data_IF_963432747877
#
_entry.id   IF_963432747877
#
_cell.length_a   1.000
_cell.length_b   1.000
_cell.length_c   1.000
_cell.angle_alpha   90.00
_cell.angle_beta   90.00
_cell.angle_gamma   90.00
#
_symmetry.space_group_name_H-M   'P 1'
#
loop_
_entity.id
_entity.type
_entity.pdbx_description
1 polymer ?
#
# COMPACT_ATOMS: atom_id res chain seq x y z
N UNK A 1 8.78 30.36 4.46
CA UNK A 1 9.61 29.12 3.70
C UNK A 1 8.60 28.46 4.75
N UNK A 2 8.22 27.36 3.96
CA UNK A 2 7.07 26.04 4.14
C UNK A 2 8.18 25.28 5.54
N UNK A 3 6.81 24.80 6.47
CA UNK A 3 7.08 23.95 7.38
C UNK A 3 7.80 22.68 7.51
N UNK A 4 8.03 22.48 6.04
CA UNK A 4 8.70 20.97 5.16
C UNK A 4 10.13 21.59 5.11
N UNK A 5 10.27 22.69 4.79
CA UNK A 5 12.00 23.37 4.33
C UNK A 5 12.34 23.86 5.87
N UNK A 6 11.79 24.17 6.62
CA UNK A 6 12.52 24.58 8.12
C UNK A 6 12.71 23.20 8.73
N UNK A 7 12.11 21.89 8.63
CA UNK A 7 12.65 20.57 8.81
C UNK A 7 13.74 20.16 8.01
N UNK A 8 13.35 19.94 6.92
CA UNK A 8 15.06 19.76 6.18
C UNK A 8 15.91 20.38 6.49
N UNK A 9 16.03 21.92 6.75
CA UNK A 9 17.23 22.42 7.06
C UNK A 9 17.90 22.08 9.04
N UNK A 10 16.84 21.98 9.86
CA UNK A 10 17.12 21.75 10.85
C UNK A 10 17.58 20.00 11.01
N UNK A 11 17.15 19.56 9.82
CA UNK A 11 17.80 17.76 10.01
C UNK A 11 19.16 17.74 9.44
N UNK A 12 19.74 18.49 8.33
CA UNK A 12 20.62 18.70 7.79
C UNK A 12 21.95 19.24 9.10
N UNK A 13 21.65 19.96 9.93
CA UNK A 13 22.35 20.10 10.92
C UNK A 13 22.52 19.26 12.09
N UNK A 14 21.34 18.76 12.24
CA UNK A 14 21.63 17.51 13.08
C UNK A 14 22.26 16.11 12.78
N UNK A 15 22.67 15.65 11.82
CA UNK A 15 23.07 14.58 11.54
C UNK A 15 24.99 14.82 11.49
N UNK A 16 25.68 16.01 11.45
CA UNK A 16 26.58 15.76 11.15
C UNK A 16 28.01 15.52 12.37
N UNK A 17 27.15 15.64 13.80
CA UNK A 17 28.38 15.80 14.71
C UNK A 17 27.41 15.04 15.84
N UNK A 18 28.91 14.19 16.11
CA UNK A 18 29.09 12.29 16.94
C UNK A 18 29.23 12.89 18.72
N UNK A 19 29.40 14.15 19.28
CA UNK A 19 30.30 14.65 20.57
C UNK A 19 29.44 15.65 21.05
N UNK A 20 28.94 15.10 22.33
CA UNK A 20 27.67 16.41 22.96
C UNK A 20 28.88 17.31 23.12
N UNK A 21 30.12 17.63 23.50
CA UNK A 21 30.82 18.63 23.63
C UNK A 21 30.84 19.87 22.50
N UNK A 22 30.82 18.74 21.36
CA UNK A 22 31.11 19.65 20.13
C UNK A 22 29.75 20.31 19.52
N UNK A 23 28.92 20.07 20.45
CA UNK A 23 27.57 20.54 20.35
C UNK A 23 27.08 22.55 20.43
N UNK A 24 27.91 22.11 21.74
CA UNK A 24 27.47 24.50 22.36
C UNK A 24 28.69 24.95 21.65
N UNK A 25 30.08 24.29 21.07
CA UNK A 25 31.13 25.33 20.42
C UNK A 25 30.30 25.47 19.20
N UNK A 26 30.02 24.15 18.12
CA UNK A 26 29.92 24.55 16.99
C UNK A 26 28.44 25.26 16.84
N UNK A 27 27.17 25.55 17.86
CA UNK A 27 26.21 25.97 17.91
C UNK A 27 26.18 27.35 17.45
N UNK A 28 27.37 27.80 18.06
CA UNK A 28 27.81 29.06 18.59
C UNK A 28 28.78 30.08 17.65
N UNK A 29 29.30 28.83 17.36
CA UNK A 29 30.26 28.94 15.94
C UNK A 29 29.68 28.91 14.60
N UNK A 30 29.05 28.20 14.24
CA UNK A 30 27.77 28.32 13.61
C UNK A 30 27.20 29.27 13.29
N UNK A 31 26.09 29.59 14.28
CA UNK A 31 25.24 30.85 14.83
C UNK A 31 26.41 31.95 14.06
N UNK A 32 26.97 32.58 14.68
CA UNK A 32 27.99 33.66 14.51
C UNK A 32 28.91 33.25 12.91
N UNK A 33 29.08 32.50 12.25
CA UNK A 33 29.36 32.08 11.34
C UNK A 33 28.68 32.29 9.81
N UNK A 34 27.67 31.66 10.49
CA UNK A 34 26.28 31.75 9.17
C UNK A 34 25.60 33.03 8.86
N UNK A 35 25.99 33.99 10.63
CA UNK A 35 25.62 35.18 9.94
C UNK A 35 26.40 36.31 9.29
N UNK A 36 27.81 35.86 9.34
CA UNK A 36 28.66 36.57 8.34
C UNK A 36 28.73 36.28 7.21
N UNK A 37 28.63 35.10 7.16
CA UNK A 37 28.59 34.33 6.10
C UNK A 37 27.26 34.81 4.88
N UNK A 38 26.16 34.94 5.48
CA UNK A 38 24.73 34.96 4.91
C UNK A 38 24.47 36.70 4.20
N UNK A 39 25.74 37.93 5.44
CA UNK A 39 25.94 39.13 5.24
C UNK A 39 27.23 39.15 3.47
N UNK A 40 27.85 38.25 3.52
CA UNK A 40 28.95 38.41 3.09
C UNK A 40 28.24 37.14 1.27
N UNK A 41 27.15 36.48 1.37
CA UNK A 41 27.42 35.91 0.41
C UNK A 41 25.88 36.62 -0.54
N UNK A 42 25.09 38.12 0.48
CA UNK A 42 24.10 38.87 -0.35
C UNK A 42 24.59 39.77 -1.02
N UNK A 43 26.38 39.90 -1.55
CA UNK A 43 26.90 41.22 -2.64
C UNK A 43 27.48 40.17 -3.53
N UNK A 44 27.02 38.94 -4.06
CA UNK A 44 27.88 38.29 -5.05
C UNK A 44 26.70 37.20 -5.94
N UNK A 45 26.55 38.14 -6.70
CA UNK A 45 25.54 37.82 -7.71
C UNK A 45 25.81 36.26 -8.88
N UNK A 46 25.00 35.32 -8.06
CA UNK A 46 25.10 33.92 -8.89
C UNK A 46 23.56 33.48 -9.18
N UNK A 47 23.05 33.61 -9.59
CA UNK A 47 21.80 33.71 -9.97
C UNK A 47 21.25 31.58 -10.30
N UNK A 48 21.46 31.27 -8.98
CA UNK A 48 20.85 29.66 -9.28
C UNK A 48 19.51 29.64 -9.85
N UNK A 49 19.17 28.97 -11.04
CA UNK A 49 17.82 28.72 -11.16
C UNK A 49 17.11 28.64 -10.07
N UNK A 50 16.37 29.53 -9.63
CA UNK A 50 15.17 29.14 -9.07
C UNK A 50 13.85 27.60 -9.05
N UNK A 51 13.91 26.66 -8.05
CA UNK A 51 12.72 25.25 -8.51
C UNK A 51 12.20 25.76 -8.99
N UNK A 52 11.70 25.72 -9.83
CA UNK A 52 10.00 25.69 -10.62
C UNK A 52 9.18 25.38 -9.89
N UNK A 53 8.44 26.13 -9.66
CA UNK A 53 7.16 26.03 -9.03
C UNK A 53 6.13 25.19 -9.99
N UNK A 54 6.03 23.91 -9.40
CA UNK A 54 5.49 23.03 -10.00
C UNK A 54 3.84 23.75 -9.85
N UNK A 55 3.28 24.19 -10.43
CA UNK A 55 1.94 24.51 -10.63
C UNK A 55 0.94 23.50 -10.16
N UNK A 56 0.80 23.22 -8.57
CA UNK A 56 -0.27 22.61 -8.43
C UNK A 56 -1.31 22.39 -9.28
N UNK A 57 -1.87 21.09 -10.31
CA UNK A 57 -2.93 21.30 -11.18
C UNK A 57 -4.12 21.00 -10.11
N UNK A 58 -4.90 22.18 -9.77
CA UNK A 58 -6.23 22.26 -9.05
C UNK A 58 -6.71 21.89 -9.85
N UNK A 59 -7.17 20.21 -9.97
CA UNK A 59 -8.40 19.40 -10.35
C UNK A 59 -9.71 19.81 -10.41
N UNK A 60 -10.20 20.32 -11.35
CA UNK A 60 -11.59 21.32 -11.51
C UNK A 60 -12.43 20.45 -10.19
N UNK A 61 -12.78 21.32 -9.16
CA UNK A 61 -14.39 20.66 -8.37
C UNK A 61 -15.03 20.67 -9.07
N UNK A 62 -15.67 19.11 -9.67
CA UNK A 62 -16.42 18.32 -10.73
C UNK A 62 -16.34 17.64 -11.79
N UNK A 63 -14.91 16.86 -11.33
CA UNK A 63 -14.98 16.25 -12.52
C UNK A 63 -14.78 14.70 -12.32
N UNK A 64 -16.09 14.17 -12.63
CA UNK A 64 -16.50 12.88 -11.76
C UNK A 64 -15.27 11.44 -12.18
N UNK A 65 -14.40 12.01 -13.23
CA UNK A 65 -13.58 10.80 -13.61
C UNK A 65 -12.47 10.75 -12.49
N UNK A 66 -12.46 11.20 -11.65
CA UNK A 66 -11.25 11.29 -10.69
C UNK A 66 -12.15 11.12 -9.24
N UNK A 67 -11.80 10.41 -8.15
CA UNK A 67 -12.52 10.32 -6.95
C UNK A 67 -12.41 11.62 -6.55
N UNK A 68 -13.20 12.16 -5.17
CA UNK A 68 -12.57 13.46 -4.58
C UNK A 68 -11.47 12.90 -3.14
N UNK A 69 -10.32 14.01 -3.52
CA UNK A 69 -9.01 13.93 -3.19
C UNK A 69 -9.46 13.46 -1.52
N UNK A 70 -8.59 12.83 -0.65
CA UNK A 70 -8.30 13.07 0.69
C UNK A 70 -7.00 13.32 0.97
N UNK A 71 -7.35 14.31 1.57
CA UNK A 71 -5.31 14.72 2.37
C UNK A 71 -4.90 13.64 3.39
N UNK A 72 -3.75 13.91 2.94
CA UNK A 72 -2.37 12.21 3.44
C UNK A 72 -3.25 12.77 5.12
N UNK A 73 -2.95 13.75 5.48
CA UNK A 73 -3.13 14.38 7.27
C UNK A 73 -4.70 13.66 7.61
N UNK A 74 -5.65 13.30 6.97
CA UNK A 74 -7.14 12.98 7.15
C UNK A 74 -7.12 11.14 7.37
N UNK A 75 -5.64 10.79 6.84
CA UNK A 75 -5.36 9.11 7.05
C UNK A 75 -4.83 8.53 7.96
N UNK A 76 -3.88 9.46 8.69
CA UNK A 76 -2.86 9.09 9.75
C UNK A 76 -3.99 9.39 10.93
N UNK A 77 -3.32 8.34 11.41
CA UNK A 77 -4.05 8.20 13.15
C UNK A 77 -3.60 9.22 13.84
N UNK A 78 -4.52 10.07 14.84
CA UNK A 78 -4.10 10.56 15.71
C UNK A 78 -3.53 9.86 16.97
N UNK A 79 -2.22 10.31 17.31
CA UNK A 79 -1.18 9.52 17.91
C UNK A 79 -1.42 10.44 19.66
N UNK A 80 -2.49 11.81 19.54
CA UNK A 80 -2.94 12.62 20.47
C UNK A 80 -3.28 12.06 21.56
N UNK A 81 -2.93 12.58 22.91
CA UNK A 81 -4.04 11.82 23.79
C UNK A 81 -5.18 12.45 24.15
N UNK A 82 -5.54 13.87 23.22
CA UNK A 82 -6.87 14.31 22.97
C UNK A 82 -7.37 13.46 21.67
N UNK A 83 -8.03 12.78 21.26
CA UNK A 83 -9.02 12.27 20.65
C UNK A 83 -10.51 12.98 21.34
N UNK A 84 -11.03 13.86 19.95
CA UNK A 84 -12.50 14.30 21.22
C UNK A 84 -13.84 13.47 20.38
N UNK A 85 -13.66 12.89 19.48
CA UNK A 85 -14.33 11.90 18.61
C UNK A 85 -14.15 11.11 17.49
N UNK A 86 -14.89 10.13 17.36
CA UNK A 86 -14.56 8.60 16.81
C UNK A 86 -13.61 9.52 15.31
N UNK A 87 -12.92 7.95 14.91
CA UNK A 87 -11.84 8.46 13.34
C UNK A 87 -13.26 9.03 12.79
N UNK A 88 -12.11 10.23 12.09
CA UNK A 88 -12.99 10.91 11.27
C UNK A 88 -12.59 10.10 9.88
N UNK A 89 -13.74 9.72 9.62
CA UNK A 89 -13.42 8.92 7.98
C UNK A 89 -12.99 8.86 6.99
N UNK A 90 -12.62 9.43 5.57
CA UNK A 90 -12.67 9.94 4.65
C UNK A 90 -13.52 8.49 4.21
N UNK A 91 -14.12 9.34 2.75
CA UNK A 91 -15.04 8.44 1.79
C UNK A 91 -14.86 7.13 1.48
N UNK A 92 -15.51 5.80 1.44
CA UNK A 92 -15.16 4.53 1.12
C UNK A 92 -13.73 4.55 1.47
N UNK A 93 -13.50 4.51 2.65
CA UNK A 93 -12.57 3.87 3.56
C UNK A 93 -13.47 3.37 4.78
N UNK A 94 -12.60 2.04 5.31
CA UNK A 94 -13.24 1.32 7.12
C UNK A 94 -12.79 2.06 7.73
N UNK A 95 -13.66 2.60 8.98
CA UNK A 95 -12.71 2.90 10.09
C UNK A 95 -11.48 2.20 10.61
N UNK A 96 -10.57 2.46 11.95
CA UNK A 96 -10.06 1.84 12.81
C UNK A 96 -10.75 1.32 13.60
N UNK A 97 -12.00 2.03 14.29
CA UNK A 97 -12.99 1.30 15.15
C UNK A 97 -14.54 1.92 15.02
N UNK A 98 -15.11 1.01 15.63
CA UNK A 98 -16.73 1.83 15.52
C UNK A 98 -17.02 2.78 16.68
N UNK A 99 -18.12 3.64 16.64
CA UNK A 99 -18.58 4.27 17.47
C UNK A 99 -18.34 3.69 18.83
N UNK A 100 -19.28 2.34 18.78
CA UNK A 100 -19.01 1.62 20.15
C UNK A 100 -18.03 1.37 20.75
N UNK A 101 -17.04 1.31 19.87
CA UNK A 101 -15.73 0.65 20.28
C UNK A 101 -14.93 1.85 20.99
N UNK A 102 -15.40 3.25 20.59
CA UNK A 102 -14.75 4.41 21.38
C UNK A 102 -15.91 4.40 22.62
N UNK A 103 -17.06 4.58 22.81
CA UNK A 103 -18.06 4.51 23.51
C UNK A 103 -17.25 3.58 24.59
N UNK A 104 -17.05 2.31 24.82
CA UNK A 104 -16.44 0.87 25.31
C UNK A 104 -14.78 1.39 25.63
N UNK A 105 -14.47 1.89 25.10
CA UNK A 105 -12.93 2.84 25.84
C UNK A 105 -13.40 4.08 26.48
N UNK A 106 -14.16 4.68 26.19
CA UNK A 106 -14.58 5.93 27.33
C UNK A 106 -14.89 5.18 28.63
N UNK A 107 -15.73 4.36 28.50
CA UNK A 107 -16.39 3.28 29.99
C UNK A 107 -15.36 3.06 30.73
N UNK A 108 -14.27 2.38 29.85
CA UNK A 108 -13.27 1.19 30.74
C UNK A 108 -11.99 2.36 31.09
N UNK A 109 -11.33 3.39 30.55
CA UNK A 109 -10.48 4.16 30.61
C UNK A 109 -10.54 5.71 30.32
N UNK A 110 -12.07 5.96 30.13
CA UNK A 110 -12.19 7.31 29.77
C UNK A 110 -10.51 8.60 30.37
N UNK A 111 -11.34 7.91 31.95
CA UNK A 111 -11.45 9.21 32.83
C UNK A 111 -9.75 8.74 33.62
N UNK A 112 -9.24 7.53 33.42
CA UNK A 112 -7.59 7.26 33.64
C UNK A 112 -6.84 7.77 32.34
N UNK A 113 -7.52 7.55 31.48
CA UNK A 113 -6.33 8.06 30.15
C UNK A 113 -6.22 9.78 30.22
N UNK A 114 -7.53 10.37 30.57
CA UNK A 114 -7.45 11.78 30.84
C UNK A 114 -6.79 12.19 32.19
N UNK A 115 -6.18 11.54 33.40
CA UNK A 115 -5.86 11.94 34.42
C UNK A 115 -4.16 11.21 34.22
N UNK A 116 -3.90 10.47 33.32
CA UNK A 116 -2.62 9.99 33.16
C UNK A 116 -1.98 11.38 32.43
N UNK A 117 -2.41 11.84 31.69
CA UNK A 117 -1.73 13.02 31.36
C UNK A 117 -0.87 13.45 31.98
N UNK A 118 -1.26 13.76 32.93
CA UNK A 118 -0.63 14.51 34.48
C UNK A 118 0.10 13.72 34.97
N UNK A 119 0.11 12.80 35.10
CA UNK A 119 0.80 11.99 35.41
C UNK A 119 2.36 11.83 35.54
N UNK A 120 3.23 10.80 36.41
CA UNK A 120 4.78 10.69 35.28
C UNK A 120 5.02 8.89 34.38
N UNK A 121 5.89 9.09 33.61
CA UNK A 121 6.03 8.34 32.68
C UNK A 121 5.79 6.71 33.37
N UNK A 122 5.90 6.24 34.74
CA UNK A 122 5.97 5.02 35.28
C UNK A 122 4.31 4.35 35.38
N UNK A 123 3.42 5.79 35.45
CA UNK A 123 1.83 5.53 36.13
C UNK A 123 1.36 5.81 34.41
N UNK A 124 1.49 5.93 33.48
CA UNK A 124 1.30 5.91 32.20
C UNK A 124 1.67 5.05 31.50
N UNK A 125 3.10 4.41 31.74
CA UNK A 125 3.90 3.20 31.27
C UNK A 125 2.29 1.61 32.09
N UNK A 126 1.89 2.25 33.29
CA UNK A 126 1.38 0.68 34.28
C UNK A 126 -0.03 1.23 33.54
N UNK A 127 -0.66 2.43 32.94
CA UNK A 127 -2.13 2.11 32.28
C UNK A 127 -1.94 1.18 30.58
N UNK A 128 -0.83 1.92 30.17
CA UNK A 128 -0.64 1.57 29.01
C UNK A 128 -0.75 0.08 28.85
N UNK A 129 -0.32 -0.74 29.96
CA UNK A 129 -0.46 -2.08 30.25
C UNK A 129 -1.16 -2.38 30.10
N UNK A 130 -2.22 -1.95 31.25
CA UNK A 130 -3.53 -2.18 31.56
C UNK A 130 -4.17 -2.31 29.98
N UNK A 131 -4.78 -1.26 29.34
CA UNK A 131 -5.27 -1.01 28.09
C UNK A 131 -4.88 -2.07 26.94
N UNK A 132 -3.38 -2.66 27.13
CA UNK A 132 -2.96 -3.66 26.70
C UNK A 132 -3.64 -4.72 26.71
N UNK A 133 -3.54 -5.35 27.93
CA UNK A 133 -4.04 -6.12 28.98
C UNK A 133 -5.65 -6.47 28.02
N UNK A 134 -6.20 -5.30 28.40
CA UNK A 134 -7.53 -5.87 27.73
C UNK A 134 -7.97 -5.61 26.16
N UNK A 135 -6.79 -5.38 25.58
CA UNK A 135 -7.05 -5.25 24.30
C UNK A 135 -6.78 -6.13 23.47
N UNK A 136 -6.02 -7.18 24.41
CA UNK A 136 -5.80 -8.53 23.87
C UNK A 136 -6.75 -9.81 24.16
N UNK A 137 -7.94 -9.31 25.33
CA UNK A 137 -9.12 -10.32 25.91
C UNK A 137 -10.29 -9.38 25.56
N UNK A 138 -10.28 -8.66 24.42
CA UNK A 138 -11.55 -7.92 23.99
C UNK A 138 -11.73 -8.84 23.08
N UNK A 139 -13.34 -8.90 22.98
CA UNK A 139 -14.21 -9.92 21.47
C UNK A 139 -14.14 -8.78 20.47
N UNK A 140 -14.29 -7.68 20.42
CA UNK A 140 -13.46 -6.60 19.46
C UNK A 140 -12.87 -6.51 18.84
N UNK A 141 -12.61 -6.53 17.79
CA UNK A 141 -10.93 -6.57 16.75
C UNK A 141 -11.10 -4.76 16.91
N UNK A 142 -12.09 -3.98 16.96
CA UNK A 142 -12.01 -2.81 16.74
C UNK A 142 -11.21 -2.03 17.69
N UNK A 143 -12.22 -2.31 19.11
CA UNK A 143 -11.83 -1.59 20.67
C UNK A 143 -10.25 -2.51 20.65
N UNK A 144 -9.86 -3.87 20.42
CA UNK A 144 -8.55 -4.16 20.58
C UNK A 144 -7.23 -3.32 19.71
N UNK A 145 -7.74 -2.83 18.44
CA UNK A 145 -7.09 -2.05 17.97
C UNK A 145 -7.01 -0.39 18.44
N UNK A 146 -7.81 -0.10 18.76
CA UNK A 146 -8.01 1.24 19.46
C UNK A 146 -7.12 1.67 20.70
N UNK A 147 -7.24 0.23 21.77
CA UNK A 147 -7.04 -0.04 23.02
C UNK A 147 -5.34 -0.22 22.64
N UNK A 148 -4.78 -0.85 21.94
CA UNK A 148 -3.56 -0.47 20.86
C UNK A 148 -2.88 0.82 20.99
N UNK A 149 -3.33 1.47 20.33
CA UNK A 149 -3.19 2.95 19.57
C UNK A 149 -3.17 3.69 20.86
N UNK A 150 -4.14 3.57 22.31
CA UNK A 150 -3.78 4.23 23.10
C UNK A 150 -3.10 3.69 24.67
N UNK A 151 -2.76 2.77 23.84
CA UNK A 151 -1.61 1.86 24.96
C UNK A 151 -0.19 2.66 24.52
N UNK A 152 -0.10 2.58 23.39
CA UNK A 152 1.41 3.09 22.17
C UNK A 152 1.16 4.68 22.41
N UNK A 153 0.19 5.59 22.32
CA UNK A 153 0.12 7.15 22.76
C UNK A 153 0.62 7.45 23.47
N UNK A 154 0.21 6.85 24.74
CA UNK A 154 0.88 6.97 26.91
C UNK A 154 2.23 6.93 26.77
N UNK A 155 2.74 5.78 26.12
CA UNK A 155 4.27 5.28 25.93
C UNK A 155 4.42 6.55 25.23
N UNK A 156 4.28 6.19 24.24
CA UNK A 156 5.32 7.34 23.24
C UNK A 156 5.80 8.66 23.82
N UNK A 157 4.38 9.03 24.13
CA UNK A 157 4.33 10.66 24.41
C UNK A 157 5.28 11.22 26.15
N UNK A 158 5.60 9.49 26.84
CA UNK A 158 6.48 10.08 27.79
C UNK A 158 8.07 10.40 27.53
N UNK A 159 8.39 9.95 25.98
CA UNK A 159 9.55 9.75 25.44
C UNK A 159 10.48 8.60 26.25
N UNK A 160 9.84 7.78 26.85
CA UNK A 160 10.55 6.74 27.44
C UNK A 160 10.35 5.80 26.25
N UNK A 161 11.40 4.83 26.06
CA UNK A 161 11.54 3.23 25.33
C UNK A 161 10.74 2.86 25.93
N UNK A 162 9.20 2.39 25.95
CA UNK A 162 8.43 1.55 26.17
C UNK A 162 8.62 -0.17 25.78
N UNK A 163 8.60 -1.14 26.08
CA UNK A 163 8.71 -2.49 25.53
C UNK A 163 6.96 -2.72 25.55
N UNK A 164 6.38 -2.20 26.21
CA UNK A 164 4.53 -1.80 25.99
C UNK A 164 4.49 -1.48 24.69
N UNK A 165 5.11 0.15 24.64
CA UNK A 165 4.64 0.71 23.15
C UNK A 165 5.07 -0.61 21.79
N UNK A 166 6.32 -1.08 21.90
CA UNK A 166 6.54 -2.36 20.82
C UNK A 166 5.75 -3.60 20.91
N UNK A 167 5.17 -3.44 21.82
CA UNK A 167 3.99 -5.00 22.43
C UNK A 167 2.74 -4.57 21.81
N UNK A 168 2.87 -2.91 21.58
CA UNK A 168 1.29 -2.70 21.47
C UNK A 168 1.02 -2.84 20.05
N UNK A 169 2.23 -2.05 19.16
CA UNK A 169 2.35 -2.18 17.51
C UNK A 169 2.17 -3.66 16.85
N UNK A 170 2.79 -4.44 17.91
CA UNK A 170 2.81 -6.18 17.43
C UNK A 170 1.23 -6.25 17.82
N UNK A 171 0.79 -5.76 18.82
CA UNK A 171 -0.54 -6.58 18.67
C UNK A 171 -1.53 -5.90 17.84
N UNK A 172 -1.40 -4.67 17.70
CA UNK A 172 -2.13 -3.96 16.56
C UNK A 172 -2.01 -4.65 15.34
N UNK A 173 -0.59 -5.07 14.83
CA UNK A 173 -0.75 -5.85 13.21
C UNK A 173 -1.33 -7.07 13.93
N UNK A 174 -1.14 -7.86 14.97
CA UNK A 174 -2.27 -8.79 14.63
C UNK A 174 -3.81 -8.83 14.33
N UNK A 175 -4.33 -7.67 14.38
CA UNK A 175 -5.79 -7.48 14.85
C UNK A 175 -5.76 -6.88 13.24
N UNK A 176 -4.78 -6.36 12.53
CA UNK A 176 -4.97 -5.72 11.19
C UNK A 176 -5.02 -6.02 10.55
N UNK A 177 -5.58 -5.26 9.49
CA UNK A 177 -6.08 -6.16 8.20
C UNK A 177 -5.12 -5.68 7.06
N UNK A 178 -4.85 -6.08 6.35
CA UNK A 178 -3.25 -5.23 5.63
C UNK A 178 -4.44 -4.74 4.00
N UNK A 179 -5.73 -5.06 3.85
CA UNK A 179 -6.34 -4.33 2.38
C UNK A 179 -7.01 -3.19 3.25
N UNK A 180 -6.81 -2.76 4.28
CA UNK A 180 -7.71 -1.52 5.14
C UNK A 180 -6.69 -0.69 5.00
N UNK A 181 -7.11 0.82 4.20
CA UNK A 181 -5.87 1.88 4.57
C UNK A 181 -5.18 2.13 5.60
N UNK A 182 -6.65 2.98 6.23
CA UNK A 182 -6.02 3.43 7.83
C UNK A 182 -5.58 2.51 9.02
N UNK A 183 -5.37 1.27 8.73
CA UNK A 183 -4.85 -0.09 9.44
C UNK A 183 -3.51 0.12 8.51
N UNK A 184 -3.14 -0.31 8.00
CA UNK A 184 -1.55 0.66 7.40
C UNK A 184 -1.17 1.36 7.83
N UNK A 185 -2.10 2.73 7.27
CA UNK A 185 -1.74 3.69 8.29
C UNK A 185 -1.34 3.44 9.53
N UNK A 186 -1.66 3.33 9.92
CA UNK A 186 -1.54 2.91 11.38
C UNK A 186 -0.69 2.17 11.76
N UNK A 187 -0.16 0.99 11.20
CA UNK A 187 1.14 0.43 11.16
C UNK A 187 2.06 1.29 10.90
N UNK A 188 2.13 2.33 9.74
CA UNK A 188 3.21 3.41 9.62
C UNK A 188 3.56 4.15 10.73
N UNK A 189 2.69 4.80 11.14
CA UNK A 189 2.63 5.90 12.17
C UNK A 189 3.02 4.98 13.25
N UNK A 190 2.51 4.25 13.98
CA UNK A 190 2.98 3.57 14.99
C UNK A 190 4.86 2.78 14.61
N UNK A 191 5.13 2.30 13.71
CA UNK A 191 6.16 1.91 13.45
C UNK A 191 7.20 2.89 13.46
N UNK A 192 7.11 4.29 12.34
CA UNK A 192 7.50 5.59 12.34
C UNK A 192 8.12 6.14 13.59
N UNK A 193 7.43 6.43 14.51
CA UNK A 193 7.62 6.55 15.42
C UNK A 193 8.47 6.22 16.47
N UNK A 194 8.45 4.61 16.56
CA UNK A 194 9.27 4.39 17.11
C UNK A 194 11.19 3.49 16.78
N UNK A 195 10.52 4.11 15.24
CA UNK A 195 12.27 4.63 14.70
C UNK A 195 12.80 5.69 14.96
N UNK A 196 11.91 6.57 15.27
CA UNK A 196 12.77 8.17 15.88
C UNK A 196 12.89 8.29 16.85
N UNK A 197 12.13 7.10 17.84
CA UNK A 197 12.36 7.36 19.08
C UNK A 197 13.48 7.35 20.08
N UNK A 198 14.48 8.43 20.31
CA UNK A 198 15.97 8.14 20.73
C UNK A 198 15.83 6.71 21.98
N UNK A 199 14.93 6.90 22.64
CA UNK A 199 15.22 5.72 23.52
C UNK A 199 14.99 4.58 23.13
N UNK A 200 14.66 3.97 21.76
CA UNK A 200 14.25 3.12 21.03
C UNK A 200 16.23 2.17 21.12
N UNK A 201 15.83 1.22 21.71
CA UNK A 201 17.24 0.48 21.13
C UNK A 201 17.79 0.44 19.49
N UNK A 202 18.72 0.91 19.00
CA UNK A 202 19.31 1.05 18.09
C UNK A 202 19.00 -0.46 16.77
N UNK A 203 19.07 -1.54 17.58
CA UNK A 203 18.40 -2.78 16.85
C UNK A 203 17.07 -2.69 16.51
N UNK A 204 16.45 -2.27 17.42
CA UNK A 204 14.84 -2.17 17.49
C UNK A 204 14.44 -0.97 16.35
N UNK A 205 14.85 0.51 16.39
CA UNK A 205 14.91 1.17 15.91
C UNK A 205 14.90 1.13 14.00
N UNK A 206 16.00 -0.01 13.86
CA UNK A 206 16.14 -0.53 12.67
C UNK A 206 15.23 -1.28 11.80
N UNK A 207 14.82 -2.25 12.93
CA UNK A 207 13.63 -2.70 12.51
C UNK A 207 12.34 -2.13 12.97
N UNK A 208 11.98 -1.47 12.66
CA UNK A 208 11.32 -0.41 12.43
C UNK A 208 10.94 0.27 11.63
N UNK A 209 12.33 0.89 11.24
CA UNK A 209 12.40 1.74 10.17
C UNK A 209 12.00 0.61 8.67
N UNK A 210 12.52 -0.36 8.80
CA UNK A 210 12.12 -1.48 7.71
C UNK A 210 10.77 -1.67 8.03
N UNK A 211 9.83 -1.62 8.98
CA UNK A 211 8.54 -2.10 8.79
C UNK A 211 7.60 -0.87 8.60
N UNK A 212 8.11 0.50 8.80
CA UNK A 212 7.68 1.34 8.38
C UNK A 212 7.67 1.81 6.71
N UNK A 213 8.65 1.88 6.27
CA UNK A 213 8.86 1.62 4.80
C UNK A 213 7.86 0.95 4.10
N UNK A 214 8.01 -0.93 4.71
CA UNK A 214 6.88 -1.63 3.60
C UNK A 214 5.63 -0.91 4.05
N UNK A 215 5.09 -0.46 5.09
CA UNK A 215 3.72 -0.08 5.67
C UNK A 215 3.55 1.28 4.89
N UNK A 216 4.25 2.05 4.40
CA UNK A 216 4.58 3.29 3.21
C UNK A 216 4.11 2.44 1.63
N UNK A 217 4.94 1.98 1.35
CA UNK A 217 4.86 1.81 -0.05
C UNK A 217 3.96 0.42 -0.21
N UNK A 218 2.87 -0.11 0.61
CA UNK A 218 1.66 -0.58 1.04
C UNK A 218 0.53 0.02 0.70
N UNK A 219 0.78 1.34 1.56
CA UNK A 219 -0.38 2.41 1.64
C UNK A 219 -0.22 2.76 0.81
N UNK A 220 0.77 3.22 -0.32
CA UNK A 220 1.05 4.36 -1.63
C UNK A 220 0.38 3.91 -2.36
N UNK A 221 0.31 2.34 -2.78
CA UNK A 221 -0.32 1.60 -3.47
C UNK A 221 -1.71 0.80 -3.31
N UNK A 222 -1.77 1.19 -1.99
CA UNK A 222 -3.85 0.99 -1.73
C UNK A 222 -4.36 2.38 -1.83
N UNK A 223 -3.61 3.45 -1.84
CA UNK A 223 -4.38 5.13 -2.21
C UNK A 223 -4.24 5.43 -3.37
N UNK A 224 -3.31 5.02 -4.60
CA UNK A 224 -3.49 4.63 -5.92
C UNK A 224 -4.53 3.62 -6.61
N UNK A 225 -5.01 2.35 -5.41
CA UNK A 225 -5.95 1.57 -6.06
C UNK A 225 -7.03 1.91 -5.49
N UNK A 226 -7.23 3.15 -5.25
CA UNK A 226 -8.62 3.75 -4.70
C UNK A 226 -8.55 5.39 -5.54
N UNK A 227 -7.70 5.92 -6.16
CA UNK A 227 -7.65 7.13 -6.96
C UNK A 227 -7.15 8.04 -6.24
N UNK A 228 -6.84 8.03 -4.74
CA UNK A 228 -6.24 9.10 -3.72
C UNK A 228 -5.01 9.34 -4.54
N UNK A 229 -5.10 10.45 -5.73
CA UNK A 229 -3.41 10.43 -5.81
C UNK A 229 -2.18 11.33 -5.15
N UNK A 230 -3.59 12.59 -4.70
CA UNK A 230 -2.93 13.69 -3.58
C UNK A 230 -2.38 12.73 -2.22
N UNK A 231 -2.54 12.39 -1.76
CA UNK A 231 -2.44 11.56 -0.72
C UNK A 231 -1.57 10.55 -1.11
N UNK A 232 -1.22 9.53 -2.23
CA UNK A 232 -0.13 8.64 -2.32
C UNK A 232 0.92 9.62 -2.82
N UNK A 233 1.00 10.72 -3.70
CA UNK A 233 1.54 11.76 -3.76
C UNK A 233 2.50 11.96 -2.31
N UNK A 234 1.80 12.65 -1.82
CA UNK A 234 2.39 12.99 -0.14
C UNK A 234 3.11 11.81 0.58
N UNK A 235 2.61 10.94 0.32
CA UNK A 235 3.31 9.56 0.92
C UNK A 235 4.37 9.47 0.67
N UNK A 236 4.56 9.43 -0.97
CA UNK A 236 6.24 9.56 -2.08
C UNK A 236 6.80 10.04 -1.28
N UNK A 237 6.84 11.84 -0.65
CA UNK A 237 7.80 12.00 0.36
C UNK A 237 8.27 11.65 1.54
N UNK A 238 7.18 10.36 2.22
CA UNK A 238 8.03 9.89 3.08
C UNK A 238 8.68 8.81 2.86
N UNK A 239 8.67 8.48 1.49
CA UNK A 239 9.97 7.06 1.18
C UNK A 239 10.57 7.12 1.36
N UNK A 240 11.50 6.58 2.00
CA UNK A 240 13.09 6.60 2.63
C UNK A 240 14.03 7.81 3.49
N UNK A 241 12.68 7.82 4.20
CA UNK A 241 12.73 9.08 5.58
C UNK A 241 13.67 8.30 6.57
N UNK A 242 13.33 7.31 6.53
CA UNK A 242 14.36 6.37 7.60
C UNK A 242 15.47 5.51 6.47
N UNK A 243 16.35 6.38 6.47
CA UNK A 243 17.68 6.36 5.43
C UNK A 243 18.72 5.26 6.31
N UNK A 244 18.16 4.22 6.74
CA UNK A 244 19.34 3.15 7.41
C UNK A 244 19.58 2.35 6.74
N UNK A 245 21.18 1.88 6.99
CA UNK A 245 21.77 0.66 6.59
C UNK A 245 21.07 -0.74 6.45
N UNK A 246 19.92 -0.70 7.16
CA UNK A 246 19.18 -2.06 6.78
C UNK A 246 17.80 -1.70 5.81
N UNK A 247 17.34 -0.47 5.91
CA UNK A 247 16.08 -0.47 4.87
C UNK A 247 17.44 -0.52 3.04
N UNK A 248 18.52 0.12 3.04
CA UNK A 248 19.21 0.28 2.21
C UNK A 248 19.81 -1.56 1.49
N UNK A 249 20.35 -2.00 2.58
CA UNK A 249 20.57 -3.79 2.33
C UNK A 249 19.24 -4.03 1.91
N UNK A 250 18.07 -3.71 2.14
CA UNK A 250 16.75 -4.85 1.50
C UNK A 250 16.66 -4.47 0.14
N UNK A 251 17.10 -4.93 -0.68
CA UNK A 251 17.25 -4.86 -2.23
C UNK A 251 15.48 -5.22 -2.90
N UNK A 252 14.76 -6.01 -2.21
CA UNK A 252 13.35 -6.19 -2.55
C UNK A 252 12.96 -5.20 -2.21
N UNK A 253 12.76 -4.69 -0.84
CA UNK A 253 11.55 -3.04 -0.50
C UNK A 253 12.38 -1.81 -1.24
N UNK A 254 13.85 -1.74 -1.57
CA UNK A 254 14.47 -0.62 -2.15
C UNK A 254 13.55 -0.61 -3.71
N UNK A 255 13.64 -1.75 -4.10
CA UNK A 255 12.82 -2.20 -5.75
C UNK A 255 10.78 -1.96 -5.37
N UNK A 256 10.53 -2.13 -4.35
CA UNK A 256 8.81 -2.05 -4.08
C UNK A 256 8.94 -0.35 -4.10
N UNK A 257 9.99 0.29 -3.27
CA UNK A 257 9.83 1.60 -3.12
C UNK A 257 10.08 2.63 -4.53
N UNK A 258 11.25 1.79 -5.35
CA UNK A 258 11.35 2.79 -6.91
C UNK A 258 9.73 1.95 -7.52
N UNK A 259 9.58 1.02 -7.09
CA UNK A 259 8.25 0.65 -8.22
C UNK A 259 6.59 1.75 -7.87
N UNK A 260 7.22 1.80 -6.10
CA UNK A 260 5.81 2.79 -6.03
C UNK A 260 5.51 3.93 -6.40
N UNK A 261 7.27 5.14 -6.35
CA UNK A 261 7.73 6.38 -6.83
C UNK A 261 7.59 6.33 -8.72
N UNK A 262 7.48 5.15 -9.08
CA UNK A 262 7.07 5.34 -10.62
C UNK A 262 5.39 5.34 -10.76
N UNK A 263 4.87 4.26 -9.95
CA UNK A 263 3.58 4.33 -10.06
C UNK A 263 2.72 5.72 -10.04
N UNK A 264 3.23 6.29 -8.50
CA UNK A 264 2.72 7.48 -8.59
C UNK A 264 2.75 8.44 -10.23
N UNK A 265 3.82 8.49 -9.95
CA UNK A 265 4.28 9.58 -11.51
C UNK A 265 3.74 9.44 -12.59
N UNK A 266 3.43 7.77 -12.81
CA UNK A 266 2.30 7.23 -14.01
C UNK A 266 0.72 7.24 -14.23
N UNK A 267 0.45 7.62 -12.41
CA UNK A 267 -1.18 8.09 -12.45
C UNK A 267 -1.06 9.81 -12.15
N UNK A 268 -0.04 10.74 -11.99
CA UNK A 268 0.06 11.88 -12.21
C UNK A 268 -0.71 12.07 -13.38
N UNK A 269 0.41 11.73 -13.94
CA UNK A 269 0.15 12.04 -15.26
C UNK A 269 -0.90 11.24 -16.57
N UNK A 270 -1.60 9.86 -15.99
CA UNK A 270 -2.53 10.02 -16.17
C UNK A 270 -3.62 10.29 -15.75
N UNK A 271 -4.12 10.86 -14.44
CA UNK A 271 -5.08 11.99 -14.04
C UNK A 271 -4.55 13.77 -14.80
N UNK A 272 -3.66 14.13 -15.36
CA UNK A 272 -3.54 14.94 -16.57
C UNK A 272 -4.06 14.80 -17.52
N UNK A 273 -3.92 13.48 -17.73
CA UNK A 273 -4.53 13.01 -19.72
C UNK A 273 -5.89 12.89 -19.20
N UNK A 274 -6.26 12.42 -18.04
CA UNK A 274 -7.54 11.96 -18.11
C UNK A 274 -8.34 13.58 -18.46
N UNK A 275 -7.87 14.26 -17.51
CA UNK A 275 -8.60 15.59 -16.88
C UNK A 275 -8.51 16.34 -18.52
N UNK A 276 -7.43 16.05 -19.35
CA UNK A 276 -7.28 17.09 -20.71
C UNK A 276 -8.34 16.30 -22.09
N UNK A 277 -8.67 14.67 -21.43
CA UNK A 277 -9.66 14.09 -22.15
C UNK A 277 -10.45 14.67 -21.59
N UNK A 278 -10.82 15.13 -20.81
CA UNK A 278 -13.06 15.49 -19.98
C UNK A 278 -12.99 16.19 -20.62
N UNK A 279 -12.36 17.89 -20.57
CA UNK A 279 -12.00 18.73 -20.93
C UNK A 279 -12.60 18.71 -22.70
N UNK A 280 -11.93 18.36 -23.34
CA UNK A 280 -12.31 17.88 -25.17
C UNK A 280 -13.96 17.01 -25.18
N UNK A 281 -13.97 15.85 -24.09
CA UNK A 281 -15.54 15.91 -24.17
C UNK A 281 -16.26 16.73 -24.43
N UNK A 282 -16.49 17.90 -23.39
CA UNK A 282 -17.24 19.24 -23.31
C UNK A 282 -17.08 19.72 -24.38
N UNK A 283 -16.10 19.75 -24.98
CA UNK A 283 -16.15 20.45 -26.56
C UNK A 283 -16.78 19.58 -27.59
N UNK A 284 -17.26 18.49 -27.53
CA UNK A 284 -17.44 17.59 -28.26
C UNK A 284 -17.06 16.69 -28.96
N UNK A 285 -15.42 16.24 -28.60
CA UNK A 285 -14.91 15.49 -29.02
C UNK A 285 -15.17 14.02 -28.32
N UNK A 286 -15.98 13.32 -29.63
CA UNK A 286 -16.20 12.09 -28.86
C UNK A 286 -14.74 10.56 -29.17
N UNK A 287 -13.66 11.25 -29.93
CA UNK A 287 -13.18 10.21 -29.54
C UNK A 287 -12.13 10.36 -28.10
N UNK A 288 -12.22 11.88 -27.37
CA UNK A 288 -11.66 11.69 -26.15
C UNK A 288 -12.62 10.89 -24.85
N UNK A 289 -13.71 10.62 -25.36
CA UNK A 289 -14.37 9.67 -24.64
C UNK A 289 -14.29 8.20 -24.22
N UNK A 290 -13.21 7.72 -25.48
CA UNK A 290 -12.93 6.58 -25.83
C UNK A 290 -11.72 6.23 -24.39
N UNK A 291 -10.83 7.54 -23.98
CA UNK A 291 -9.95 6.88 -23.26
C UNK A 291 -10.35 6.80 -21.77
N UNK A 292 -11.30 7.92 -21.49
CA UNK A 292 -12.26 7.77 -20.50
C UNK A 292 -13.09 6.37 -19.99
N UNK A 293 -13.81 6.27 -21.13
CA UNK A 293 -14.06 4.42 -20.97
C UNK A 293 -12.90 3.28 -20.45
N UNK A 294 -12.01 3.78 -21.72
CA UNK A 294 -10.82 2.51 -21.14
C UNK A 294 -10.41 2.79 -20.11
N UNK A 295 -9.90 3.33 -19.59
CA UNK A 295 -10.11 4.27 -17.83
C UNK A 295 -10.70 2.96 -17.16
N UNK A 296 -11.77 3.49 -16.87
CA UNK A 296 -13.51 3.46 -16.57
C UNK A 296 -13.52 1.58 -16.42
N UNK A 297 -12.69 0.64 -17.35
CA UNK A 297 -13.04 -0.34 -17.56
C UNK A 297 -11.62 -1.00 -17.27
N UNK A 298 -10.46 -0.97 -17.55
CA UNK A 298 -9.06 -1.59 -17.40
C UNK A 298 -8.19 -1.19 -16.20
N UNK A 299 -8.22 0.42 -16.07
CA UNK A 299 -7.98 0.45 -14.85
C UNK A 299 -8.77 0.52 -13.30
N UNK A 300 -9.58 1.41 -13.68
CA UNK A 300 -10.86 1.11 -12.59
C UNK A 300 -11.78 -0.05 -12.08
N UNK A 301 -11.92 -0.20 -13.30
CA UNK A 301 -12.93 -0.85 -12.99
C UNK A 301 -14.73 -0.70 -12.66
N UNK A 302 -14.38 0.67 -12.82
CA UNK A 302 -15.71 1.52 -12.60
C UNK A 302 -16.92 0.73 -13.60
N UNK A 303 -18.17 0.18 -13.30
CA UNK A 303 -19.43 0.42 -13.72
C UNK A 303 -19.82 1.70 -13.89
N UNK A 304 -19.66 2.40 -13.04
CA UNK A 304 -21.41 3.86 -12.99
C UNK A 304 -20.48 4.65 -14.18
N UNK A 305 -19.38 4.97 -14.43
CA UNK A 305 -18.26 5.85 -15.62
C UNK A 305 -18.40 5.01 -16.42
N UNK A 306 -18.10 3.96 -16.82
CA UNK A 306 -18.66 3.36 -18.45
C UNK A 306 -20.17 3.20 -18.68
N UNK A 307 -21.23 2.98 -18.20
CA UNK A 307 -22.36 3.16 -18.24
C UNK A 307 -22.40 4.72 -18.93
N UNK A 308 -21.76 5.88 -18.00
CA UNK A 308 -22.05 7.27 -18.08
C UNK A 308 -21.50 7.49 -19.71
N UNK A 309 -20.60 6.86 -19.72
CA UNK A 309 -19.68 7.18 -21.13
C UNK A 309 -20.72 6.20 -22.10
N UNK A 310 -21.20 5.26 -22.03
CA UNK A 310 -22.10 4.44 -22.99
C UNK A 310 -23.07 5.50 -23.82
N UNK A 311 -23.98 5.64 -22.50
CA UNK A 311 -24.64 6.54 -22.69
C UNK A 311 -25.30 8.09 -23.31
N UNK A 312 -23.76 8.64 -22.64
CA UNK A 312 -23.41 9.78 -23.40
C UNK A 312 -23.30 9.60 -24.92
N UNK A 313 -22.54 8.52 -25.66
CA UNK A 313 -22.11 8.59 -26.62
C UNK A 313 -22.89 6.53 -27.30
N UNK A 314 -24.10 6.84 -26.94
CA UNK A 314 -24.99 6.00 -27.67
C UNK A 314 -24.35 5.26 -28.64
N UNK A 315 -24.34 5.46 -30.45
CA UNK A 315 -23.90 5.25 -31.46
C UNK A 315 -22.04 5.83 -31.21
N UNK A 316 -21.48 5.85 -30.37
CA UNK A 316 -20.13 6.46 -30.61
C UNK A 316 -18.94 5.13 -30.31
N UNK A 317 -17.92 5.92 -30.34
CA UNK A 317 -16.69 4.32 -29.78
C UNK A 317 -17.13 3.50 -28.70
N UNK A 318 -17.21 4.57 -27.59
CA UNK A 318 -17.31 3.96 -26.16
C UNK A 318 -18.23 2.52 -26.59
N UNK A 319 -19.45 3.07 -27.01
CA UNK A 319 -20.36 1.82 -26.62
C UNK A 319 -20.03 0.30 -27.97
N UNK A 320 -19.39 1.07 -28.99
CA UNK A 320 -19.06 0.16 -30.02
C UNK A 320 -18.15 -1.11 -29.46
N UNK A 321 -17.13 -0.40 -28.38
CA UNK A 321 -15.87 -1.04 -28.55
C UNK A 321 -16.35 -1.98 -26.64
N UNK A 322 -17.79 -1.40 -26.22
CA UNK A 322 -18.73 -2.40 -25.51
C UNK A 322 -19.20 -3.58 -25.98
N UNK A 323 -19.60 -3.79 -26.87
CA UNK A 323 -20.35 -4.42 -27.72
C UNK A 323 -19.25 -5.34 -28.43
N UNK A 324 -18.49 -4.87 -29.07
CA UNK A 324 -17.28 -5.83 -29.18
C UNK A 324 -16.88 -6.71 -28.16
N UNK A 325 -16.76 -6.11 -27.02
CA UNK A 325 -15.74 -6.80 -26.09
C UNK A 325 -16.65 -7.72 -24.81
N UNK A 326 -18.18 -7.42 -25.18
CA UNK A 326 -19.52 -8.46 -24.79
C UNK A 326 -19.93 -9.50 -25.28
N UNK A 327 -19.33 -9.48 -26.69
CA UNK A 327 -19.47 -10.60 -27.53
C UNK A 327 -18.13 -11.33 -27.96
N UNK A 328 -17.07 -10.63 -27.76
CA UNK A 328 -15.60 -11.38 -27.71
C UNK A 328 -15.19 -12.86 -27.27
N UNK A 329 -16.41 -13.11 -26.18
CA UNK A 329 -16.05 -14.75 -25.54
C UNK A 329 -17.13 -15.84 -26.60
N UNK A 330 -17.76 -15.27 -27.57
CA UNK A 330 -18.65 -15.96 -27.98
C UNK A 330 -18.04 -16.55 -29.67
N UNK A 331 -16.92 -16.26 -29.76
CA UNK A 331 -16.25 -16.69 -30.99
C UNK A 331 -14.47 -16.45 -30.80
N UNK A 332 -13.36 -17.16 -31.45
CA UNK A 332 -12.25 -16.87 -31.77
C UNK A 332 -11.89 -15.46 -32.38
N UNK A 333 -13.07 -15.11 -33.84
CA UNK A 333 -13.00 -14.15 -34.15
C UNK A 333 -13.15 -13.44 -34.05
N UNK A 334 -14.36 -12.93 -32.86
CA UNK A 334 -14.45 -11.73 -32.36
C UNK A 334 -13.48 -11.87 -31.22
N UNK A 335 -13.04 -12.61 -30.13
CA UNK A 335 -12.17 -12.35 -29.33
C UNK A 335 -10.88 -11.68 -30.09
N UNK A 336 -10.88 -12.36 -31.19
CA UNK A 336 -9.50 -11.64 -31.98
C UNK A 336 -9.65 -10.42 -32.37
N UNK A 337 -10.66 -10.28 -33.24
CA UNK A 337 -10.77 -8.70 -33.44
C UNK A 337 -10.78 -8.03 -32.52
N UNK A 338 -11.46 -8.18 -31.04
CA UNK A 338 -11.35 -6.86 -30.05
C UNK A 338 -9.63 -7.28 -29.62
N UNK A 339 -9.11 -8.25 -30.05
CA UNK A 339 -7.43 -8.31 -29.10
C UNK A 339 -6.74 -6.75 -29.69
N UNK A 340 -7.12 -7.46 -31.10
CA UNK A 340 -6.72 -6.42 -32.36
C UNK A 340 -6.79 -4.61 -32.20
N UNK A 341 -8.21 -4.35 -31.49
CA UNK A 341 -8.81 -3.55 -31.97
C UNK A 341 -8.34 -2.42 -30.36
N UNK A 342 -8.36 -3.50 -29.33
CA UNK A 342 -7.17 -2.86 -28.10
C UNK A 342 -5.91 -3.01 -27.91
N UNK A 343 -5.25 -3.41 -28.68
CA UNK A 343 -3.87 -3.32 -29.19
C UNK A 343 -4.09 -1.98 -29.64
N UNK A 344 -4.65 -1.76 -30.77
CA UNK A 344 -4.25 -0.32 -31.92
C UNK A 344 -4.70 0.75 -30.69
N UNK A 345 -5.84 0.88 -30.11
CA UNK A 345 -5.88 1.62 -29.23
C UNK A 345 -5.26 1.69 -28.11
N UNK A 346 -4.19 0.76 -27.17
CA UNK A 346 -3.41 0.77 -26.52
C UNK A 346 -2.49 1.53 -26.83
N UNK A 347 -1.90 1.46 -28.45
CA UNK A 347 -0.73 2.36 -28.69
C UNK A 347 -1.28 3.62 -28.75
N UNK A 348 -2.43 4.04 -29.08
CA UNK A 348 -2.98 5.50 -29.48
C UNK A 348 -3.24 6.07 -27.86
N UNK A 349 -3.47 5.66 -26.64
CA UNK A 349 -2.52 6.26 -25.37
C UNK A 349 -1.31 6.59 -25.78
N UNK A 350 -1.12 7.38 -24.13
CA UNK A 350 0.29 7.72 -23.96
C UNK A 350 1.30 6.83 -23.36
N UNK A 351 2.50 6.40 -23.27
CA UNK A 351 2.91 5.23 -22.44
C UNK A 351 2.49 5.32 -20.75
N UNK A 352 2.85 4.43 -20.60
CA UNK A 352 1.84 4.60 -18.85
C UNK A 352 0.76 3.52 -18.78
N UNK A 353 0.05 3.50 -17.11
CA UNK A 353 -0.94 2.59 -17.35
C UNK A 353 -1.80 2.78 -18.12
N UNK A 354 -2.87 3.48 -18.52
CA UNK A 354 -3.62 3.51 -19.31
C UNK A 354 -3.40 2.30 -20.91
N UNK A 355 -2.24 2.43 -21.23
CA UNK A 355 -1.80 1.94 -22.42
C UNK A 355 -1.33 0.18 -21.94
N UNK A 356 -0.47 0.69 -21.05
CA UNK A 356 -0.03 -1.09 -20.21
C UNK A 356 -1.24 -1.55 -19.54
N UNK A 357 -2.43 -1.13 -18.98
CA UNK A 357 -3.84 -1.78 -18.80
C UNK A 357 -4.61 -2.16 -20.18
N UNK A 358 -4.44 -1.50 -21.19
CA UNK A 358 -5.56 -1.92 -22.62
C UNK A 358 -4.56 -2.60 -23.40
N UNK A 359 -3.23 -2.84 -23.30
CA UNK A 359 -2.32 -3.59 -24.07
C UNK A 359 -2.71 -4.88 -23.55
N UNK A 360 -2.32 -5.01 -21.86
CA UNK A 360 -2.64 -6.47 -21.27
C UNK A 360 -4.46 -7.40 -21.11
N UNK A 361 -5.19 -6.22 -21.66
CA UNK A 361 -6.58 -6.54 -22.17
C UNK A 361 -6.61 -7.25 -23.62
N UNK A 362 -5.75 -6.22 -24.19
CA UNK A 362 -5.96 -7.15 -25.61
C UNK A 362 -5.46 -8.89 -25.54
N UNK A 363 -4.36 -8.68 -24.93
CA UNK A 363 -3.42 -10.38 -24.32
C UNK A 363 -4.27 -11.56 -23.99
N UNK A 364 -5.62 -10.95 -22.73
CA UNK A 364 -6.07 -11.52 -22.52
C UNK A 364 -7.51 -12.39 -23.69
N UNK A 365 -7.49 -11.23 -24.69
CA UNK A 365 -8.49 -11.68 -25.61
C UNK A 365 -7.62 -12.72 -26.80
N UNK A 366 -6.40 -12.52 -26.83
CA UNK A 366 -5.61 -13.20 -27.87
C UNK A 366 -5.19 -14.80 -26.86
N UNK A 367 -5.34 -14.71 -25.82
CA UNK A 367 -5.18 -16.17 -25.24
C UNK A 367 -6.34 -16.97 -25.22
N UNK A 368 -7.77 -16.07 -25.55
CA UNK A 368 -8.67 -16.88 -25.29
C UNK A 368 -8.82 -17.82 -27.15
N UNK A 369 -8.39 -16.95 -27.82
CA UNK A 369 -7.89 -17.07 -29.19
C UNK A 369 -7.30 -18.81 -29.10
N UNK A 370 -5.53 -18.39 -28.42
CA UNK A 370 -5.44 -19.23 -28.56
C UNK A 370 -5.55 -20.56 -27.97
N UNK A 371 -6.21 -20.42 -26.91
CA UNK A 371 -7.08 -21.47 -26.19
C UNK A 371 -8.05 -22.44 -26.96
N UNK A 372 -8.81 -21.85 -27.72
CA UNK A 372 -9.67 -23.07 -28.93
C UNK A 372 -8.67 -23.61 -29.55
N UNK A 373 -9.42 -24.53 -29.50
CA UNK A 373 -8.74 -26.31 -30.23
C UNK A 373 -9.19 -26.65 -31.81
N UNK A 374 -10.34 -25.61 -31.86
CA UNK A 374 -10.77 -25.56 -33.42
C UNK A 374 -10.01 -26.20 -34.80
N UNK A 375 -10.20 -27.01 -35.50
CA UNK A 375 -9.02 -27.58 -36.06
C UNK A 375 -8.94 -26.32 -37.42
N UNK A 376 -9.61 -25.59 -37.79
CA UNK A 376 -9.83 -24.80 -38.84
C UNK A 376 -8.54 -24.23 -39.39
N UNK A 377 -8.21 -24.03 -41.20
CA UNK A 377 -7.08 -23.31 -41.47
C UNK A 377 -6.65 -22.16 -40.68
N UNK A 378 -8.02 -20.93 -40.72
CA UNK A 378 -8.46 -19.90 -40.19
C UNK A 378 -7.84 -20.07 -38.86
N UNK A 379 -8.29 -20.51 -37.85
CA UNK A 379 -7.89 -20.59 -36.49
C UNK A 379 -6.28 -21.17 -36.47
N UNK A 380 -6.12 -21.66 -37.26
CA UNK A 380 -4.81 -21.19 -36.70
C UNK A 380 -3.64 -20.69 -37.22
N UNK A 381 -4.02 -20.32 -38.14
CA UNK A 381 -3.28 -18.54 -38.59
C UNK A 381 -3.50 -17.60 -38.00
N UNK A 382 -5.14 -17.48 -37.05
CA UNK A 382 -5.25 -16.60 -36.27
C UNK A 382 -4.60 -16.42 -34.81
N UNK A 383 -4.33 -18.16 -34.63
CA UNK A 383 -3.42 -18.44 -33.00
C UNK A 383 -2.12 -17.76 -33.36
N UNK A 384 -1.57 -18.82 -34.69
CA UNK A 384 -0.07 -17.81 -34.31
C UNK A 384 -0.20 -16.41 -34.42
N UNK A 385 -0.73 -15.65 -34.84
CA UNK A 385 -0.98 -13.83 -34.89
C UNK A 385 -1.16 -13.95 -33.67
N UNK A 386 -1.90 -14.44 -32.92
CA UNK A 386 -2.17 -13.78 -31.12
C UNK A 386 -1.26 -14.37 -31.10
N UNK A 387 -0.04 -15.55 -31.02
CA UNK A 387 1.08 -15.73 -29.93
C UNK A 387 1.90 -14.23 -30.85
N UNK A 388 2.47 -13.74 -32.11
CA UNK A 388 3.15 -12.80 -32.17
C UNK A 388 2.53 -11.53 -31.72
N UNK A 389 1.60 -11.23 -31.63
CA UNK A 389 1.03 -10.15 -30.95
C UNK A 389 0.74 -9.86 -29.55
N UNK A 390 0.77 -10.87 -28.35
CA UNK A 390 1.33 -10.96 -27.52
C UNK A 390 2.94 -11.06 -26.85
N UNK A 391 3.73 -11.45 -27.87
CA UNK A 391 5.37 -11.50 -27.60
C UNK A 391 5.83 -9.90 -27.83
N UNK A 392 4.83 -9.17 -28.86
CA UNK A 392 5.03 -7.85 -29.18
C UNK A 392 4.80 -6.54 -27.83
N UNK A 393 3.71 -7.20 -27.45
CA UNK A 393 2.85 -6.27 -26.29
C UNK A 393 3.16 -6.66 -25.00
N UNK A 394 4.14 -7.76 -25.14
CA UNK A 394 4.80 -7.71 -23.87
C UNK A 394 5.93 -7.35 -23.41
N UNK A 395 6.76 -6.98 -24.72
CA UNK A 395 8.11 -6.14 -24.95
C UNK A 395 7.45 -4.47 -24.47
N UNK A 396 6.23 -4.29 -25.20
CA UNK A 396 5.84 -2.61 -24.89
C UNK A 396 5.08 -2.62 -23.47
N UNK A 397 5.58 -3.79 -22.40
CA UNK A 397 4.67 -3.50 -21.45
C UNK A 397 3.53 -3.63 -20.85
N UNK A 398 2.82 -4.84 -21.74
CA UNK A 398 1.32 -5.18 -21.36
C UNK A 398 1.52 -5.93 -19.80
N UNK A 399 1.52 -5.02 -18.80
CA UNK A 399 1.61 -5.77 -17.35
C UNK A 399 -0.06 -5.71 -16.63
N UNK A 400 -0.15 -6.94 -16.01
CA UNK A 400 -1.59 -6.50 -15.05
C UNK A 400 -0.76 -5.39 -13.67
N UNK A 401 -2.00 -5.49 -13.21
CA UNK A 401 -1.71 -4.96 -11.67
C UNK A 401 -0.34 -5.39 -10.75
N UNK A 402 0.51 -5.10 -10.74
CA UNK A 402 1.58 -5.29 -9.60
C UNK A 402 0.79 -5.62 -8.15
N UNK A 403 0.79 -7.03 -8.33
CA UNK A 403 -0.09 -7.64 -6.56
C UNK A 403 1.55 -6.69 -5.92
N UNK A 404 1.57 -6.02 -5.33
CA UNK A 404 2.50 -5.75 -4.11
C UNK A 404 2.00 -5.21 -3.12
N UNK A 405 1.96 -6.31 -2.27
CA UNK A 405 1.86 -5.80 -0.73
C UNK A 405 2.45 -6.49 0.51
N UNK A 406 3.43 -5.67 0.63
CA UNK A 406 5.09 -6.31 1.21
C UNK A 406 4.58 -6.44 2.94
N UNK A 407 3.54 -5.61 3.50
CA UNK A 407 2.82 -6.11 4.88
C UNK A 407 2.25 -7.38 4.59
N UNK A 408 1.42 -7.41 3.59
CA UNK A 408 0.58 -8.83 3.60
C UNK A 408 1.20 -10.14 4.30
N UNK A 409 2.69 -10.59 3.81
CA UNK A 409 3.09 -11.90 4.64
C UNK A 409 3.07 -11.44 6.37
N UNK A 410 3.24 -10.25 6.79
CA UNK A 410 3.44 -9.93 8.08
C UNK A 410 2.28 -9.61 9.13
N UNK A 411 1.49 -9.51 8.25
CA UNK A 411 -0.31 -8.95 8.62
C UNK A 411 -1.23 -10.61 8.58
N UNK A 412 -1.14 -11.15 9.89
CA UNK A 412 -1.86 -12.38 9.55
C UNK A 412 -3.08 -11.78 8.57
N UNK A 413 -2.84 -13.35 8.06
CA UNK A 413 -4.33 -13.89 7.22
C UNK A 413 -5.13 -13.96 7.96
N UNK A 414 -6.73 -13.53 8.01
CA UNK A 414 -7.57 -14.32 9.01
C UNK A 414 -7.93 -15.03 8.04
N UNK A 415 -7.45 -16.23 8.48
CA UNK A 415 -7.52 -17.62 8.23
C UNK A 415 -9.00 -17.46 8.64
N UNK A 416 -10.23 -18.10 7.49
CA UNK A 416 -11.59 -18.11 7.67
C UNK A 416 -11.73 -19.20 8.46
N UNK A 417 -11.61 -18.81 9.86
CA UNK A 417 -11.91 -20.40 11.25
C UNK A 417 -13.15 -20.76 10.56
N UNK A 418 -13.19 -21.55 9.30
CA UNK A 418 -14.33 -23.03 9.39
C UNK A 418 -14.09 -23.93 10.54
N UNK A 419 -15.06 -23.80 11.47
CA UNK A 419 -15.31 -24.25 12.33
C UNK A 419 -15.11 -25.50 12.03
N UNK A 420 -14.18 -26.20 13.87
CA UNK A 420 -13.95 -27.84 13.63
C UNK A 420 -15.80 -28.54 13.76
N UNK A 421 -15.99 -29.32 12.94
CA UNK A 421 -17.21 -30.01 12.95
C UNK A 421 -17.00 -30.89 13.85
N UNK A 422 -17.60 -30.75 15.07
CA UNK A 422 -18.07 -31.69 16.21
C UNK A 422 -17.91 -33.28 15.37
N UNK A 423 -17.50 -34.34 15.70
CA UNK A 423 -17.03 -35.67 15.50
C UNK A 423 -16.93 -35.84 16.92
N UNK A 424 -18.56 -36.40 17.50
CA UNK A 424 -18.83 -37.04 18.89
C UNK A 424 -18.13 -38.30 19.44
N UNK A 425 -17.68 -37.95 20.65
CA UNK A 425 -17.21 -39.14 21.03
C UNK A 425 -18.37 -39.52 21.99
N UNK A 426 -18.27 -40.94 21.23
CA UNK A 426 -19.15 -42.26 22.34
C UNK A 426 -18.09 -43.71 22.16
N UNK A 427 -17.89 -43.81 23.51
CA UNK A 427 -17.65 -44.65 24.06
C UNK A 427 -16.22 -45.76 23.97
N UNK A 428 -14.79 -46.38 24.60
CA UNK A 428 -15.10 -46.42 26.21
C UNK A 428 -14.30 -47.12 26.62
N UNK A 429 -12.73 -46.77 27.64
CA UNK A 429 -12.18 -47.99 28.24
C UNK A 429 -11.62 -49.22 27.65
N UNK A 430 -10.31 -49.66 28.60
CA UNK A 430 -9.36 -49.54 29.36
C UNK A 430 -8.41 -50.31 28.65
N UNK A 431 -7.05 -49.45 29.46
CA UNK A 431 -5.70 -49.85 29.00
C UNK A 431 -5.44 -51.64 30.46
N UNK A 432 -4.64 -52.36 29.94
CA UNK A 432 -3.01 -52.62 30.48
C UNK A 432 -2.01 -52.79 30.11
N UNK A 433 -0.86 -51.93 30.99
CA UNK A 433 0.42 -52.48 31.03
C UNK A 433 1.23 -53.40 30.57
N UNK A 434 2.36 -53.11 30.27
CA UNK A 434 3.91 -53.75 29.50
C UNK A 434 4.11 -53.61 29.08
N UNK A 435 5.53 -54.05 28.52
CA UNK A 435 6.76 -53.59 29.09
C UNK A 435 8.04 -53.55 28.37
N UNK A 436 9.01 -53.15 28.66
CA UNK A 436 10.23 -53.21 28.28
C UNK A 436 10.86 -55.11 27.46
N UNK A 437 12.04 -54.73 26.78
CA UNK A 437 13.11 -54.91 26.30
C UNK A 437 13.87 -54.90 25.16
N UNK A 438 15.24 -54.42 25.12
CA UNK A 438 16.56 -54.42 24.24
C UNK A 438 16.39 -55.24 22.88
N UNK A 439 16.72 -54.35 21.79
CA UNK A 439 18.08 -54.48 20.81
C UNK A 439 18.75 -55.83 20.83
N UNK A 440 19.54 -56.06 19.58
CA UNK A 440 20.22 -55.33 18.36
C UNK A 440 20.21 -55.67 17.26
N UNK A 441 20.76 -55.25 16.43
CA UNK A 441 21.51 -55.31 15.12
C UNK A 441 21.09 -55.65 14.30
N UNK A 442 21.47 -54.95 12.66
CA UNK A 442 22.67 -54.14 12.22
C UNK A 442 22.74 -54.39 10.31
N UNK A 443 23.01 -53.87 9.60
CA UNK A 443 23.70 -54.02 8.47
C UNK A 443 23.48 -54.91 7.21
N UNK A 444 23.10 -54.40 6.18
CA UNK A 444 23.23 -53.55 5.23
C UNK A 444 22.87 -53.68 3.71
N UNK A 445 22.19 -52.40 3.27
CA UNK A 445 21.98 -53.52 1.83
C UNK A 445 22.94 -53.07 0.60
N UNK A 446 22.50 -53.76 -0.50
CA UNK A 446 23.60 -54.07 -1.65
C UNK A 446 22.75 -55.22 -2.38
N UNK A 447 22.01 -54.42 -3.51
CA UNK A 447 22.21 -54.58 -5.31
C UNK A 447 21.94 -55.84 -5.92
N UNK A 448 21.26 -55.91 -6.95
CA UNK A 448 21.10 -56.86 -7.57
C UNK A 448 19.53 -56.87 -8.68
N UNK A 449 20.21 -56.25 -10.05
CA UNK A 449 19.20 -55.74 -11.03
C UNK A 449 18.37 -56.81 -11.77
N UNK A 450 17.08 -57.06 -12.37
CA UNK A 450 16.62 -57.63 -13.40
C UNK A 450 16.15 -57.07 -14.42
N UNK A 451 16.69 -58.05 -15.67
CA UNK A 451 16.76 -57.71 -16.84
C UNK A 451 14.88 -58.37 -17.11
N UNK A 452 14.54 -57.85 -18.09
CA UNK A 452 13.64 -58.36 -19.24
C UNK A 452 13.10 -59.85 -19.50
N UNK A 453 11.96 -60.27 -19.90
CA UNK A 453 10.90 -59.91 -20.95
C UNK A 453 10.32 -59.25 -21.04
N UNK A 454 8.86 -59.01 -21.76
CA UNK A 454 9.23 -59.54 -23.49
C UNK A 454 7.55 -59.22 -23.82
N UNK A 455 7.58 -58.21 -24.78
CA UNK A 455 6.29 -58.37 -26.35
C UNK A 455 6.37 -57.32 -26.68
#
# INVERSE_FOLDING_TARGET
MDRVQCWWLWRRAYMVSSSFKMRQTLAVLACCGLLAAMTALAAGKHRRPEPRSEAVVQHEAGNPVLPPQVSSGDILPALDLVQTLPSIVPQGMTPLYSATDWQAFQQQFGSQAVQARRENVSARAALASKMLAAGRQSSSAGLGRLLCLRAFALCYQSRGSSDVAQQALRQFMRLADGDKVLQVAAVWSLSHELAWLAATPLPVRMHMAVLAEKADVQLILMLLARGQLDAAHDMVHWLMIHETREVRANHVLLSQINAARILVVQNTQLADYLSQQYAKIHGGDEHAALAIYAYARFVRNDRALRRAMIAAFVHGEPASLDTMLATAKQSNHKAYRAGKYLQRLGYTFPPGILRHRTLHAAVKLYNICIADKGYSEENRVRRTLSRINIQEMRGDGARGNPNIAPLTPLLGAVAAQTAPSTRSAASARPSPTQGLPTVPSAHTPATGPAKKPGH
#
